data_IF_090431444629
#
_entry.id   IF_090431444629
#
_cell.length_a   1.000
_cell.length_b   1.000
_cell.length_c   1.000
_cell.angle_alpha   90.00
_cell.angle_beta   90.00
_cell.angle_gamma   90.00
#
_symmetry.space_group_name_H-M   'P 1'
#
loop_
_entity.id
_entity.type
_entity.pdbx_description
1 polymer ?
#
# COMPACT_ATOMS: atom_id res chain seq x y z
N UNK A 1 -13.98 -7.59 3.72
CA UNK A 1 -11.89 -6.88 3.48
C UNK A 1 -11.99 -6.50 5.06
N UNK A 2 -10.52 -7.17 5.16
CA UNK A 2 -9.77 -7.20 6.75
C UNK A 2 -8.81 -6.18 6.52
N UNK A 3 -8.27 -5.55 7.52
CA UNK A 3 -7.23 -4.47 7.83
C UNK A 3 -6.15 -5.65 8.27
N UNK A 4 -4.95 -5.34 8.09
CA UNK A 4 -3.73 -6.28 8.71
C UNK A 4 -4.30 -6.66 10.13
N UNK A 5 -4.13 -7.97 10.53
CA UNK A 5 -4.18 -8.01 12.16
C UNK A 5 -3.16 -7.72 12.95
N UNK A 6 -3.73 -6.86 13.78
CA UNK A 6 -3.33 -6.25 14.86
C UNK A 6 -1.69 -6.76 15.28
N UNK A 7 -1.92 -8.13 15.64
CA UNK A 7 -0.42 -8.70 15.88
C UNK A 7 0.40 -8.76 14.78
N UNK A 8 0.19 -9.18 13.17
CA UNK A 8 1.30 -9.06 12.25
C UNK A 8 1.31 -7.17 11.62
N UNK A 9 0.57 -6.34 12.38
CA UNK A 9 0.87 -4.65 11.98
C UNK A 9 1.53 -4.06 13.08
N UNK A 10 1.63 -4.64 14.42
CA UNK A 10 2.56 -4.13 15.32
C UNK A 10 3.76 -4.63 15.04
N UNK A 11 4.04 -5.82 14.46
CA UNK A 11 5.14 -6.78 14.41
C UNK A 11 6.01 -6.18 13.57
N UNK A 12 5.16 -5.45 12.41
CA UNK A 12 5.87 -5.08 11.62
C UNK A 12 6.79 -3.15 11.56
N UNK A 13 5.80 -2.85 12.26
CA UNK A 13 5.95 -1.57 12.39
C UNK A 13 7.09 -0.91 12.25
N UNK A 14 7.89 -0.14 12.05
CA UNK A 14 9.39 1.02 11.28
C UNK A 14 10.48 -0.18 10.83
N UNK A 15 9.83 -1.51 10.88
CA UNK A 15 11.03 -2.47 10.36
C UNK A 15 11.59 -1.68 8.69
N UNK A 16 12.59 -1.82 8.23
CA UNK A 16 13.18 -1.79 7.15
C UNK A 16 12.20 -2.73 5.70
N UNK A 17 12.14 -1.54 4.73
CA UNK A 17 11.15 -2.11 3.89
C UNK A 17 11.30 -4.25 3.36
N UNK A 18 12.69 -4.64 2.84
CA UNK A 18 12.87 -6.40 2.85
C UNK A 18 11.93 -6.61 3.86
N UNK A 19 11.16 -5.92 5.02
CA UNK A 19 11.04 -7.22 6.16
C UNK A 19 9.41 -6.65 5.82
N UNK A 20 9.22 -5.35 5.68
CA UNK A 20 7.20 -4.86 5.47
C UNK A 20 7.13 -5.66 4.05
N UNK A 21 7.62 -5.72 3.28
CA UNK A 21 6.84 -5.79 2.01
C UNK A 21 6.34 -7.79 2.23
N UNK A 22 7.14 -8.60 2.24
CA UNK A 22 6.45 -10.11 2.70
C UNK A 22 4.85 -9.66 3.21
N UNK A 23 4.75 -9.00 3.78
CA UNK A 23 3.83 -8.87 5.23
C UNK A 23 2.53 -8.12 4.76
N UNK A 24 3.17 -6.85 3.62
CA UNK A 24 1.95 -5.83 2.97
C UNK A 24 1.36 -7.04 1.93
N UNK A 25 2.37 -7.88 1.43
CA UNK A 25 1.92 -8.73 -0.16
C UNK A 25 0.77 -9.41 0.72
N UNK A 26 0.77 -10.06 1.94
CA UNK A 26 -0.17 -11.11 2.97
C UNK A 26 -1.79 -10.32 3.18
N UNK A 27 -1.61 -8.83 2.67
CA UNK A 27 -2.51 -8.17 3.14
C UNK A 27 -3.87 -8.57 2.34
N UNK A 28 -5.44 -8.72 2.37
CA UNK A 28 -6.79 -8.51 1.46
C UNK A 28 -6.93 -7.47 1.44
N UNK A 29 -6.93 -6.42 1.24
CA UNK A 29 -6.66 -4.98 0.89
C UNK A 29 -5.79 -4.69 0.09
N UNK A 30 -6.64 -4.62 -1.08
CA UNK A 30 -5.97 -4.47 -2.41
C UNK A 30 -4.63 -3.79 -2.53
N UNK A 31 -5.32 -2.50 -2.34
CA UNK A 31 -4.29 -1.24 -2.48
C UNK A 31 -3.19 -1.13 -1.17
N UNK A 32 -3.00 -1.89 0.07
CA UNK A 32 -1.52 -2.39 1.00
C UNK A 32 -1.11 -3.20 0.30
N UNK A 33 -1.73 -4.27 -0.49
CA UNK A 33 -1.20 -5.58 -1.11
C UNK A 33 0.00 -4.83 -2.27
N UNK A 34 -0.96 -3.91 -2.89
CA UNK A 34 -0.14 -2.89 -4.07
C UNK A 34 1.21 -2.79 -3.95
N UNK A 35 1.03 -2.41 -2.26
CA UNK A 35 2.20 -1.53 -2.61
C UNK A 35 3.79 -2.24 -2.22
N UNK A 36 3.29 -4.11 -2.45
CA UNK A 36 4.37 -4.76 -2.27
C UNK A 36 4.44 -5.39 -3.35
N UNK A 37 4.33 -5.10 -4.40
CA UNK A 37 4.85 -4.93 -6.12
C UNK A 37 6.16 -3.89 -6.02
N UNK A 38 6.20 -2.85 -5.38
CA UNK A 38 7.25 -2.22 -5.22
C UNK A 38 8.76 -2.92 -5.04
N UNK A 39 9.68 -3.13 -5.43
CA UNK A 39 10.84 -3.50 -5.20
C UNK A 39 11.75 -2.62 -3.72
N UNK A 40 11.38 -1.34 -4.20
CA UNK A 40 12.02 -0.92 -3.06
C UNK A 40 11.21 0.53 -2.51
N UNK A 41 11.01 0.92 -1.64
CA UNK A 41 10.37 2.26 -0.75
C UNK A 41 11.01 3.44 -0.44
N UNK A 42 11.02 3.85 -1.52
CA UNK A 42 12.04 5.52 -1.83
C UNK A 42 10.96 6.35 -2.12
N UNK A 43 11.38 7.67 -2.22
CA UNK A 43 10.65 8.94 -2.85
C UNK A 43 9.84 8.53 -4.29
N UNK A 44 10.82 7.85 -5.26
CA UNK A 44 10.88 7.55 -6.40
C UNK A 44 9.84 6.51 -6.34
N UNK A 45 9.51 5.55 -6.01
CA UNK A 45 8.49 4.80 -5.35
C UNK A 45 7.30 5.34 -4.89
N UNK A 46 7.49 6.03 -4.16
CA UNK A 46 6.18 6.85 -3.25
C UNK A 46 5.43 7.74 -3.99
N UNK A 47 6.32 8.57 -5.06
CA UNK A 47 5.38 9.54 -6.35
C UNK A 47 4.65 8.83 -7.22
N UNK A 48 5.33 7.80 -7.53
CA UNK A 48 4.79 6.86 -8.70
C UNK A 48 3.58 6.59 -8.25
N UNK A 49 3.30 5.88 -7.10
CA UNK A 49 2.11 5.26 -6.63
C UNK A 49 1.55 6.38 -5.85
N UNK A 50 1.88 7.33 -5.32
CA UNK A 50 1.26 8.61 -5.54
C UNK A 50 -0.19 8.82 -6.57
N UNK A 51 0.73 9.00 -8.03
CA UNK A 51 0.00 9.44 -9.25
C UNK A 51 -1.11 8.39 -9.50
N UNK A 52 -0.40 7.05 -9.71
CA UNK A 52 -1.67 5.77 -9.49
C UNK A 52 -2.89 5.98 -8.88
N UNK A 53 -2.13 5.95 -7.77
CA UNK A 53 -3.75 6.77 -6.56
C UNK A 53 -4.22 7.45 -6.74
N UNK A 54 -3.88 8.97 -7.79
CA UNK A 54 -4.68 10.05 -8.01
C UNK A 54 -5.46 9.76 -9.51
N UNK A 55 -5.07 8.64 -9.83
CA UNK A 55 -6.13 8.08 -11.50
C UNK A 55 -7.13 7.37 -10.78
N UNK A 56 -6.94 6.53 -9.72
CA UNK A 56 -7.82 5.67 -8.78
C UNK A 56 -9.06 6.79 -8.49
N UNK A 57 -8.13 7.88 -8.01
CA UNK A 57 -9.49 8.90 -6.92
C UNK A 57 -10.58 9.48 -7.43
N UNK A 58 -9.93 9.67 -9.21
CA UNK A 58 -10.73 10.82 -9.98
C UNK A 58 -11.91 9.24 -10.33
N UNK A 59 -11.58 8.76 -10.60
CA UNK A 59 -12.56 6.95 -11.10
C UNK A 59 -13.38 7.07 -10.03
N UNK A 60 -13.07 6.78 -8.79
CA UNK A 60 -13.86 6.32 -7.34
C UNK A 60 -14.63 7.50 -6.88
N UNK A 61 -13.95 8.88 -6.94
CA UNK A 61 -14.65 9.86 -6.57
C UNK A 61 -14.58 10.99 -7.58
N UNK A 62 -15.74 10.72 -8.83
CA UNK A 62 -15.93 11.98 -9.89
C UNK A 62 -16.39 13.55 -9.24
N UNK A 63 -16.24 13.88 -9.74
CA UNK A 63 -16.77 15.87 -9.49
C UNK A 63 -18.00 16.28 -9.51
N UNK A 64 -18.73 15.67 -10.19
CA UNK A 64 -19.70 15.15 -10.79
C UNK A 64 -21.14 13.84 -10.94
N UNK A 65 -21.97 13.84 -10.43
CA UNK A 65 -22.95 13.21 -10.34
C UNK A 65 -22.84 11.93 -11.41
#
# INVERSE_FOLDING_TARGET
MVPLSKGKNDKIGNKPWPEKKPILASSEMLLTRDAAKRPKWDQSAIQERQEEMAKLALEAWPREP
#
